data_IF_348602287266
#
_entry.id   IF_348602287266
#
_cell.length_a   1.000
_cell.length_b   1.000
_cell.length_c   1.000
_cell.angle_alpha   90.00
_cell.angle_beta   90.00
_cell.angle_gamma   90.00
#
_symmetry.space_group_name_H-M   'P 1'
#
loop_
_entity.id
_entity.type
_entity.pdbx_description
1 polymer ?
#
# COMPACT_ATOMS: atom_id res chain seq x y z
N UNK A 1 14.62 35.04 -12.78
CA UNK A 1 14.05 34.37 -14.10
C UNK A 1 15.35 34.40 -14.80
N UNK A 2 15.90 32.99 -15.43
CA UNK A 2 16.88 33.17 -16.20
C UNK A 2 16.36 32.95 -17.45
N UNK A 3 16.89 32.97 -19.20
CA UNK A 3 16.08 32.69 -20.05
C UNK A 3 17.36 32.15 -20.57
N UNK A 4 17.74 30.86 -20.95
CA UNK A 4 18.45 29.94 -21.84
C UNK A 4 18.58 30.01 -23.22
N UNK A 5 19.66 30.13 -24.12
CA UNK A 5 19.77 29.78 -25.66
C UNK A 5 18.59 29.11 -26.09
N UNK A 6 18.49 27.90 -25.74
CA UNK A 6 17.18 27.61 -26.57
C UNK A 6 15.29 27.90 -26.35
N UNK A 7 15.68 28.95 -25.39
CA UNK A 7 14.46 29.98 -25.50
C UNK A 7 13.62 29.58 -24.06
N UNK A 8 13.83 28.69 -23.15
CA UNK A 8 13.43 28.04 -22.12
C UNK A 8 14.00 29.23 -21.28
N UNK A 9 13.02 29.12 -19.73
CA UNK A 9 12.90 30.11 -18.85
C UNK A 9 12.82 28.75 -17.37
N UNK A 10 13.95 29.49 -16.60
CA UNK A 10 14.03 28.86 -15.04
C UNK A 10 13.75 30.07 -14.20
N UNK A 11 12.75 29.70 -13.56
CA UNK A 11 12.24 30.61 -12.41
C UNK A 11 12.48 30.15 -11.08
N UNK A 12 12.70 31.07 -9.80
CA UNK A 12 12.70 30.32 -8.92
C UNK A 12 11.57 30.80 -7.69
N UNK A 13 11.12 29.55 -7.49
CA UNK A 13 9.54 29.57 -6.91
C UNK A 13 8.65 30.91 -6.61
N UNK A 14 8.21 30.35 -7.81
CA UNK A 14 7.45 31.86 -8.95
C UNK A 14 6.16 31.18 -8.84
N UNK A 15 5.69 30.17 -8.58
CA UNK A 15 4.51 29.03 -8.55
C UNK A 15 3.82 28.28 -7.59
N UNK A 16 3.42 29.27 -6.23
CA UNK A 16 3.38 28.16 -5.05
C UNK A 16 2.23 27.62 -5.04
N UNK A 17 0.90 27.87 -5.94
CA UNK A 17 -0.19 27.85 -6.23
C UNK A 17 -0.14 26.33 -6.69
N UNK A 18 0.05 26.64 -8.41
CA UNK A 18 0.27 25.05 -9.26
C UNK A 18 0.98 24.12 -8.49
N UNK A 19 2.38 24.61 -7.58
CA UNK A 19 2.93 23.29 -6.86
C UNK A 19 2.19 23.17 -5.76
N UNK A 20 1.69 23.61 -5.10
CA UNK A 20 0.62 23.00 -3.93
C UNK A 20 -0.84 22.09 -4.39
N UNK A 21 -1.09 22.14 -5.89
CA UNK A 21 -2.12 21.61 -6.79
C UNK A 21 -1.31 20.44 -7.24
N UNK A 22 0.30 20.56 -8.22
CA UNK A 22 1.23 19.75 -7.81
C UNK A 22 1.28 18.92 -7.10
N UNK A 23 1.62 18.79 -5.73
CA UNK A 23 1.89 18.20 -4.66
C UNK A 23 0.36 17.52 -4.08
N UNK A 24 -0.76 18.03 -4.25
CA UNK A 24 -2.06 17.02 -3.88
C UNK A 24 -2.45 16.26 -4.91
N UNK A 25 -2.12 16.28 -5.98
CA UNK A 25 -2.09 15.38 -7.10
C UNK A 25 -1.16 14.41 -7.02
N UNK A 26 0.22 14.61 -6.50
CA UNK A 26 0.79 13.84 -6.17
C UNK A 26 0.43 12.65 -5.07
N UNK A 27 0.52 13.19 -4.38
CA UNK A 27 -0.50 12.73 -2.91
C UNK A 27 -1.56 11.99 -3.02
N UNK A 28 -2.04 12.20 -3.99
CA UNK A 28 -3.13 11.15 -4.37
C UNK A 28 -2.82 9.81 -4.97
N UNK A 29 -1.80 10.10 -6.19
CA UNK A 29 -1.49 8.92 -7.43
C UNK A 29 -0.48 8.58 -7.18
N UNK A 30 0.77 9.11 -6.40
CA UNK A 30 1.97 8.04 -6.60
C UNK A 30 1.90 7.17 -5.64
N UNK A 31 1.40 6.95 -4.20
CA UNK A 31 0.88 5.79 -3.17
C UNK A 31 0.35 5.32 -3.75
N UNK A 32 -0.64 4.81 -4.85
CA UNK A 32 -0.99 3.97 -5.53
C UNK A 32 -0.80 3.08 -6.97
N UNK A 33 0.41 3.84 -7.32
CA UNK A 33 0.71 3.50 -8.10
C UNK A 33 2.66 2.74 -7.49
N UNK A 34 3.31 3.65 -6.83
CA UNK A 34 4.18 2.95 -6.03
C UNK A 34 3.99 1.53 -5.15
N UNK A 35 2.93 1.32 -4.60
CA UNK A 35 2.12 0.25 -3.76
C UNK A 35 1.98 -0.80 -4.73
N UNK A 36 1.73 -0.49 -5.91
CA UNK A 36 1.12 -1.61 -7.19
C UNK A 36 2.35 -1.85 -7.69
N UNK A 37 3.51 -0.87 -8.29
CA UNK A 37 4.50 -1.73 -8.83
C UNK A 37 5.28 -2.73 -7.97
N UNK A 38 5.73 -1.88 -6.72
CA UNK A 38 6.15 -2.80 -5.75
C UNK A 38 5.27 -4.09 -5.55
N UNK A 39 4.01 -4.03 -5.71
CA UNK A 39 3.42 -5.53 -5.32
C UNK A 39 3.74 -5.99 -6.71
N UNK A 40 3.57 -5.65 -7.90
CA UNK A 40 4.12 -6.32 -9.24
C UNK A 40 5.27 -6.96 -9.13
N UNK A 41 6.59 -5.94 -8.77
CA UNK A 41 7.64 -6.81 -9.15
C UNK A 41 8.56 -7.53 -8.07
N UNK A 42 7.71 -7.37 -7.11
CA UNK A 42 7.88 -8.25 -5.84
C UNK A 42 7.57 -9.71 -6.16
N UNK A 43 8.51 -10.58 -5.82
CA UNK A 43 8.39 -12.22 -5.71
C UNK A 43 8.94 -12.81 -4.35
N UNK A 44 8.67 -13.63 -4.10
CA UNK A 44 9.21 -13.96 -2.39
C UNK A 44 10.41 -14.15 -2.25
N UNK A 45 11.24 -14.85 -3.10
CA UNK A 45 12.35 -14.45 -3.32
C UNK A 45 13.40 -13.81 -4.26
N UNK A 46 12.59 -12.53 -4.30
CA UNK A 46 12.67 -11.68 -5.32
C UNK A 46 12.45 -10.19 -5.17
N UNK A 47 13.19 -9.23 -4.55
CA UNK A 47 12.92 -7.78 -3.55
C UNK A 47 13.43 -6.48 -4.34
N UNK A 48 12.29 -6.08 -5.02
CA UNK A 48 12.73 -5.19 -5.78
C UNK A 48 12.17 -3.75 -4.81
N UNK A 49 13.06 -2.94 -4.64
CA UNK A 49 13.12 -1.55 -3.60
C UNK A 49 13.04 -0.71 -4.77
N UNK A 50 11.82 0.00 -5.29
CA UNK A 50 11.23 1.34 -5.80
C UNK A 50 12.01 2.72 -5.52
N UNK A 51 13.01 3.17 -6.02
CA UNK A 51 13.58 4.22 -5.72
C UNK A 51 13.31 5.89 -6.56
N UNK A 52 12.97 6.65 -5.78
CA UNK A 52 12.63 8.25 -6.04
C UNK A 52 14.05 8.56 -6.45
N UNK A 53 14.21 8.54 -7.86
CA UNK A 53 15.61 9.35 -8.35
C UNK A 53 15.63 11.24 -7.93
N UNK A 54 14.83 11.26 -9.03
CA UNK A 54 14.32 12.74 -8.99
C UNK A 54 13.13 13.35 -9.34
N UNK A 55 12.97 14.41 -9.30
CA UNK A 55 11.17 15.33 -9.32
C UNK A 55 11.84 16.53 -9.54
N UNK A 56 11.62 15.97 -11.09
CA UNK A 56 11.56 17.76 -12.26
C UNK A 56 9.91 18.52 -12.06
N UNK A 57 9.55 19.35 -12.46
CA UNK A 57 8.67 20.59 -12.60
C UNK A 57 8.68 21.31 -13.46
N UNK A 58 8.05 20.86 -14.79
CA UNK A 58 7.65 21.97 -16.45
C UNK A 58 6.41 22.50 -16.49
N UNK A 59 6.68 23.31 -16.91
CA UNK A 59 5.64 24.24 -17.32
C UNK A 59 5.49 24.80 -18.61
N UNK A 60 4.31 25.45 -19.32
CA UNK A 60 4.78 25.43 -20.57
C UNK A 60 3.34 27.36 -20.46
N UNK A 61 4.21 28.12 -20.87
CA UNK A 61 4.26 29.61 -21.13
C UNK A 61 2.60 29.50 -22.03
N UNK A 62 2.04 30.85 -22.08
CA UNK A 62 0.43 31.02 -23.10
C UNK A 62 1.63 31.00 -24.69
N UNK A 63 2.34 31.32 -24.90
CA UNK A 63 3.44 31.54 -25.91
C UNK A 63 4.10 30.29 -26.48
N UNK A 64 3.80 29.26 -25.63
CA UNK A 64 4.12 27.74 -26.20
C UNK A 64 5.58 27.68 -25.38
N UNK A 65 6.32 28.70 -24.64
CA UNK A 65 7.36 28.87 -24.32
C UNK A 65 7.68 27.30 -22.96
N UNK A 66 8.55 26.54 -22.58
CA UNK A 66 8.81 25.45 -21.77
C UNK A 66 9.44 26.37 -20.62
N UNK A 67 9.19 26.33 -19.49
CA UNK A 67 9.62 26.77 -18.40
C UNK A 67 9.87 25.63 -17.18
N UNK A 68 11.48 25.78 -16.72
CA UNK A 68 11.42 24.82 -15.86
C UNK A 68 11.94 25.25 -14.29
N UNK A 69 11.76 24.38 -13.43
CA UNK A 69 11.69 24.90 -11.64
C UNK A 69 12.75 23.48 -11.45
N UNK A 70 13.84 24.05 -11.42
CA UNK A 70 15.36 22.58 -10.85
C UNK A 70 15.81 23.67 -9.40
N UNK A 71 15.93 22.42 -8.88
CA UNK A 71 16.29 22.29 -7.72
C UNK A 71 17.37 21.04 -7.78
N UNK A 72 18.69 21.03 -7.43
CA UNK A 72 20.40 20.36 -7.82
C UNK A 72 20.07 19.67 -5.83
N UNK A 73 20.20 18.54 -6.18
CA UNK A 73 20.42 17.71 -5.09
C UNK A 73 21.37 16.75 -5.20
N UNK A 74 22.83 16.51 -4.67
CA UNK A 74 23.74 15.38 -5.18
C UNK A 74 23.64 14.34 -3.91
N UNK A 75 23.77 12.81 -5.13
CA UNK A 75 24.27 11.65 -3.75
C UNK A 75 24.86 10.50 -4.29
N UNK A 76 25.70 9.57 -4.31
CA UNK A 76 26.55 8.73 -4.52
C UNK A 76 25.96 7.55 -4.08
N UNK A 77 26.03 6.39 -4.71
CA UNK A 77 25.43 4.90 -5.14
C UNK A 77 25.98 3.91 -5.31
N UNK A 78 26.00 3.08 -4.96
CA UNK A 78 26.57 1.71 -6.22
C UNK A 78 25.58 0.65 -6.53
N UNK A 79 25.25 0.14 -7.44
CA UNK A 79 24.38 -0.98 -7.55
C UNK A 79 24.74 -2.03 -8.42
N UNK A 80 23.98 -3.50 -8.09
CA UNK A 80 24.03 -4.09 -9.24
C UNK A 80 23.03 -4.53 -10.18
N UNK A 81 23.12 -4.15 -11.32
CA UNK A 81 21.82 -4.46 -12.54
C UNK A 81 21.89 -6.02 -13.14
N UNK A 82 21.01 -6.45 -12.89
CA UNK A 82 20.26 -7.68 -13.51
C UNK A 82 19.70 -7.51 -14.72
N UNK A 83 19.75 -8.43 -16.06
CA UNK A 83 18.56 -8.30 -16.89
C UNK A 83 17.26 -8.89 -16.53
N UNK A 84 16.13 -7.51 -17.03
CA UNK A 84 15.09 -8.14 -16.84
C UNK A 84 13.73 -8.28 -18.03
N UNK A 85 12.94 -9.11 -18.04
CA UNK A 85 12.20 -9.69 -19.59
C UNK A 85 11.69 -8.17 -19.76
N UNK A 86 11.68 -7.87 -20.66
CA UNK A 86 10.82 -6.96 -21.39
C UNK A 86 9.41 -7.07 -21.47
N UNK A 87 9.19 -8.28 -22.05
CA UNK A 87 7.47 -8.46 -21.92
C UNK A 87 6.92 -9.02 -20.86
N UNK A 88 8.08 -9.58 -19.97
CA UNK A 88 7.25 -9.51 -18.36
C UNK A 88 7.10 -8.61 -17.55
N UNK A 89 8.23 -7.98 -17.98
CA UNK A 89 8.02 -5.95 -17.54
C UNK A 89 6.64 -5.20 -17.78
N UNK A 90 6.41 -5.28 -19.23
CA UNK A 90 5.38 -4.56 -19.71
C UNK A 90 4.36 -5.03 -19.46
N UNK A 91 4.17 -6.51 -19.73
CA UNK A 91 2.57 -6.94 -18.70
C UNK A 91 2.59 -6.59 -17.33
N UNK A 92 3.39 -6.61 -16.58
CA UNK A 92 3.29 -6.05 -14.84
C UNK A 92 3.10 -4.45 -14.96
N UNK A 93 3.75 -3.64 -16.17
CA UNK A 93 3.20 -2.44 -16.01
C UNK A 93 1.93 -2.01 -16.32
N UNK A 94 1.20 -2.67 -17.47
CA UNK A 94 -0.32 -2.74 -17.68
C UNK A 94 -0.87 -3.30 -16.46
N UNK A 95 -0.62 -4.27 -16.05
CA UNK A 95 -1.66 -4.83 -14.38
C UNK A 95 -1.66 -3.99 -13.53
N UNK A 96 -0.19 -3.09 -13.45
CA UNK A 96 -0.01 -1.93 -12.47
C UNK A 96 -0.88 -0.69 -12.54
N UNK A 97 -1.10 -0.58 -13.71
CA UNK A 97 -2.35 0.86 -13.95
C UNK A 97 -3.32 0.16 -13.75
N UNK A 98 -3.81 -0.42 -13.99
CA UNK A 98 -5.73 -1.16 -13.49
C UNK A 98 -5.58 -1.23 -12.00
N UNK A 99 -4.43 -1.69 -11.24
CA UNK A 99 -4.55 -1.87 -9.82
C UNK A 99 -4.77 -1.20 -9.23
N UNK A 100 -3.62 -0.55 -9.47
CA UNK A 100 -3.52 0.96 -8.83
C UNK A 100 -4.50 1.90 -8.66
N UNK A 101 -5.69 1.75 -10.06
CA UNK A 101 -6.98 2.74 -9.36
C UNK A 101 -7.89 2.34 -8.82
N UNK A 102 -7.58 0.88 -8.27
CA UNK A 102 -8.63 0.02 -7.30
C UNK A 102 -8.06 0.22 -6.17
N UNK A 103 -6.77 0.46 -5.54
CA UNK A 103 -5.93 -0.03 -4.20
C UNK A 103 -7.24 1.17 -3.60
N UNK A 104 -7.26 0.77 -2.52
CA UNK A 104 -7.47 2.01 -1.11
C UNK A 104 -6.64 3.15 -1.23
N UNK A 105 -6.88 4.17 -1.39
CA UNK A 105 -5.21 5.52 -1.26
C UNK A 105 -4.74 5.36 0.21
N UNK A 106 -5.68 5.52 0.79
CA UNK A 106 -5.90 5.75 2.41
C UNK A 106 -4.43 4.47 2.97
N UNK A 107 -4.94 3.13 2.58
CA UNK A 107 -3.83 1.72 2.54
C UNK A 107 -2.69 2.32 1.94
N UNK A 108 -2.86 2.34 0.60
CA UNK A 108 -1.56 3.06 -0.31
C UNK A 108 -0.40 3.22 -0.12
N UNK A 109 -0.82 5.16 0.68
CA UNK A 109 -0.02 6.12 1.37
C UNK A 109 0.75 5.38 2.15
N UNK A 110 -0.12 4.30 3.44
CA UNK A 110 0.61 3.97 4.81
C UNK A 110 1.32 2.96 4.11
N UNK A 111 1.42 1.80 3.33
CA UNK A 111 2.32 1.17 2.42
C UNK A 111 3.77 1.81 2.07
N UNK A 112 3.26 3.08 1.21
CA UNK A 112 4.27 4.13 0.16
C UNK A 112 4.98 4.79 1.75
N UNK A 113 4.42 5.10 2.49
CA UNK A 113 5.73 5.68 3.81
C UNK A 113 6.65 4.78 3.86
N UNK A 114 6.14 3.60 4.94
CA UNK A 114 6.87 2.46 4.97
C UNK A 114 7.37 2.22 4.16
N UNK A 115 7.46 2.31 2.89
CA UNK A 115 8.81 2.06 1.50
C UNK A 115 10.13 3.24 1.43
N UNK A 116 9.53 4.13 2.36
CA UNK A 116 10.52 5.51 2.51
C UNK A 116 11.23 5.52 3.36
N UNK A 117 10.65 4.67 4.42
CA UNK A 117 11.34 4.98 5.97
C UNK A 117 12.64 3.97 6.13
N UNK A 118 13.60 4.34 6.84
CA UNK A 118 14.75 3.68 7.72
C UNK A 118 14.64 3.19 8.31
N UNK A 119 13.86 3.98 9.31
CA UNK A 119 13.82 3.67 10.83
C UNK A 119 13.04 2.46 11.09
N UNK A 120 12.93 1.09 11.74
CA UNK A 120 12.11 -0.10 11.56
C UNK A 120 11.11 0.09 12.81
N UNK A 121 11.08 1.01 13.33
CA UNK A 121 9.64 1.13 14.11
C UNK A 121 8.68 1.82 13.18
N UNK A 122 8.86 3.10 12.61
CA UNK A 122 8.39 4.02 12.02
C UNK A 122 7.68 2.85 10.69
N UNK A 123 8.27 2.17 10.29
CA UNK A 123 8.31 1.20 9.01
C UNK A 123 7.62 0.13 9.28
N UNK A 124 7.64 -0.63 10.69
CA UNK A 124 6.74 -1.31 10.62
C UNK A 124 5.28 -0.60 11.14
N UNK A 125 5.17 0.33 11.71
CA UNK A 125 3.91 0.97 12.06
C UNK A 125 3.39 1.45 11.10
N UNK A 126 3.99 1.98 9.62
CA UNK A 126 3.32 2.53 8.25
C UNK A 126 3.04 1.22 7.82
N UNK A 127 3.66 0.18 7.54
CA UNK A 127 3.17 -1.40 6.89
C UNK A 127 1.61 -1.89 7.80
N UNK A 128 2.00 -2.17 9.38
CA UNK A 128 0.97 -2.13 10.02
C UNK A 128 -0.64 -1.55 10.00
N UNK A 129 -0.32 -0.08 9.71
CA UNK A 129 -1.42 0.67 9.33
C UNK A 129 -1.68 0.72 8.03
N UNK A 130 -0.86 -0.03 7.01
CA UNK A 130 -1.60 0.09 5.54
C UNK A 130 -2.66 -1.52 5.52
N UNK A 131 -2.01 -2.81 6.18
CA UNK A 131 -2.95 -3.70 6.91
C UNK A 131 -3.99 -3.71 7.55
N UNK A 132 -3.90 -3.05 8.60
CA UNK A 132 -5.20 -2.01 9.66
C UNK A 132 -6.32 -1.45 8.46
N UNK A 133 -5.77 -0.49 7.99
CA UNK A 133 -6.59 -0.04 6.76
C UNK A 133 -7.19 -0.94 6.17
N UNK A 134 -6.80 -1.50 5.38
CA UNK A 134 -7.29 -2.58 4.28
C UNK A 134 -7.95 -3.53 5.28
N UNK A 135 -8.03 -4.07 5.99
CA UNK A 135 -8.76 -5.01 6.75
C UNK A 135 -9.97 -4.72 6.70
N UNK A 136 -10.10 -3.56 7.30
CA UNK A 136 -11.04 -2.51 7.58
C UNK A 136 -11.89 -2.13 6.32
N UNK A 137 -11.14 -1.51 5.27
CA UNK A 137 -11.96 -1.05 4.23
C UNK A 137 -12.46 -2.66 3.26
N UNK A 138 -11.91 -4.09 3.16
CA UNK A 138 -12.23 -4.99 2.94
C UNK A 138 -13.49 -5.83 4.02
N UNK A 139 -13.09 -5.91 5.11
CA UNK A 139 -14.52 -5.96 5.66
C UNK A 139 -15.40 -5.30 5.97
N UNK A 140 -15.71 -4.07 5.35
CA UNK A 140 -16.76 -3.27 5.43
C UNK A 140 -17.59 -3.28 3.92
N UNK A 141 -17.06 -3.62 2.82
CA UNK A 141 -17.31 -4.38 1.31
C UNK A 141 -17.87 -5.70 1.63
N UNK A 142 -17.52 -6.66 2.74
CA UNK A 142 -18.32 -8.05 2.55
C UNK A 142 -19.94 -8.06 2.80
N UNK A 143 -20.23 -8.64 1.86
CA UNK A 143 -21.66 -9.41 2.41
C UNK A 143 -21.64 -10.49 3.02
N UNK A 144 -21.82 -9.94 4.46
CA UNK A 144 -21.45 -10.64 5.75
C UNK A 144 -22.20 -11.71 5.56
N UNK A 145 -23.80 -11.58 5.15
CA UNK A 145 -24.93 -12.24 5.33
C UNK A 145 -24.95 -13.64 3.90
N UNK A 146 -24.49 -13.55 2.82
CA UNK A 146 -23.83 -14.42 1.92
C UNK A 146 -23.21 -15.08 2.40
N UNK A 147 -22.29 -15.21 3.09
CA UNK A 147 -21.07 -16.22 3.35
C UNK A 147 -21.60 -16.35 4.31
N UNK A 148 -22.14 -16.18 5.23
CA UNK A 148 -22.83 -16.96 6.61
C UNK A 148 -24.03 -17.78 6.13
N UNK A 149 -24.53 -17.38 5.21
CA UNK A 149 -25.75 -18.65 4.93
C UNK A 149 -24.77 -19.47 3.48
N UNK A 150 -24.10 -19.29 2.82
CA UNK A 150 -22.78 -20.09 2.30
C UNK A 150 -22.03 -21.35 3.03
N UNK A 151 -22.00 -20.88 4.12
CA UNK A 151 -21.24 -21.76 5.48
C UNK A 151 -22.26 -22.40 6.31
N UNK A 152 -23.60 -21.72 6.59
CA UNK A 152 -24.70 -22.61 6.67
C UNK A 152 -25.46 -23.40 5.89
N UNK A 153 -25.61 -23.12 5.17
CA UNK A 153 -25.93 -24.27 3.42
C UNK A 153 -24.98 -25.47 3.56
N UNK A 154 -24.09 -25.74 4.16
CA UNK A 154 -23.55 -26.87 4.06
C UNK A 154 -23.27 -27.71 5.37
N UNK A 155 -24.45 -27.47 6.29
CA UNK A 155 -25.03 -27.94 7.39
C UNK A 155 -26.25 -28.27 7.21
N UNK A 156 -26.77 -29.38 7.07
CA UNK A 156 -28.05 -30.03 6.89
C UNK A 156 -28.92 -29.40 8.34
N UNK A 157 -28.69 -29.53 9.19
CA UNK A 157 -29.42 -28.89 10.52
C UNK A 157 -29.19 -27.55 10.93
N UNK A 158 -28.78 -26.83 10.38
CA UNK A 158 -28.24 -25.01 10.75
C UNK A 158 -29.52 -24.13 9.87
N UNK A 159 -30.58 -24.59 11.51
CA UNK A 159 -31.73 -23.33 11.17
C UNK A 159 -31.42 -22.04 11.02
N UNK A 160 -32.44 -21.30 10.62
CA UNK A 160 -32.77 -20.18 10.02
C UNK A 160 -32.11 -19.24 11.33
N UNK A 161 -32.58 -19.50 12.67
CA UNK A 161 -32.13 -19.22 13.92
C UNK A 161 -30.70 -18.76 14.33
N UNK A 162 -30.19 -20.34 13.94
CA UNK A 162 -28.56 -20.12 14.07
C UNK A 162 -27.78 -19.08 12.61
N UNK A 163 -28.76 -19.69 11.72
CA UNK A 163 -27.87 -18.13 10.73
C UNK A 163 -28.40 -17.05 11.01
N UNK A 164 -29.12 -16.16 11.31
CA UNK A 164 -29.62 -14.84 11.50
C UNK A 164 -28.14 -14.42 13.22
N UNK A 165 -28.36 -15.72 14.32
CA UNK A 165 -27.18 -15.27 15.27
C UNK A 165 -25.78 -14.95 14.71
N UNK A 166 -25.23 -15.96 13.62
CA UNK A 166 -23.96 -15.37 13.24
C UNK A 166 -24.17 -14.41 12.34
N UNK A 167 -25.26 -14.21 11.57
CA UNK A 167 -24.86 -13.08 11.14
C UNK A 167 -25.11 -12.18 11.60
N UNK A 168 -25.61 -11.86 12.69
CA UNK A 168 -25.65 -10.35 13.82
C UNK A 168 -24.28 -10.37 14.65
N UNK A 169 -23.19 -11.46 14.80
CA UNK A 169 -22.62 -11.82 15.08
C UNK A 169 -21.06 -11.01 14.42
N UNK A 170 -21.11 -11.38 12.94
CA UNK A 170 -20.15 -10.95 11.91
C UNK A 170 -20.24 -9.70 11.90
N UNK A 171 -21.41 -9.59 11.50
CA UNK A 171 -21.75 -7.40 11.36
C UNK A 171 -21.14 -6.92 12.69
N UNK A 172 -21.35 -7.18 14.13
CA UNK A 172 -20.91 -6.54 15.35
C UNK A 172 -19.35 -7.14 15.76
N UNK A 173 -18.83 -7.67 14.99
CA UNK A 173 -16.77 -7.65 14.75
C UNK A 173 -16.52 -6.52 14.43
N UNK A 174 -15.68 -6.47 16.14
CA UNK A 174 -14.96 -5.08 16.39
C UNK A 174 -13.25 -5.42 16.28
N UNK A 175 -12.54 -6.67 16.90
CA UNK A 175 -11.82 -6.77 16.93
C UNK A 175 -10.98 -6.60 15.82
N UNK A 176 -10.16 -6.06 15.33
CA UNK A 176 -9.45 -6.23 14.37
C UNK A 176 -8.56 -7.95 13.82
N UNK A 177 -8.25 -8.50 15.07
CA UNK A 177 -8.01 -9.87 14.51
C UNK A 177 -8.74 -10.03 13.68
N UNK A 178 -9.91 -10.58 14.72
CA UNK A 178 -11.43 -10.99 13.84
C UNK A 178 -12.21 -10.81 12.65
N UNK A 179 -11.43 -9.39 12.52
CA UNK A 179 -12.11 -8.89 11.25
C UNK A 179 -10.75 -9.30 10.11
N UNK A 180 -9.39 -9.72 10.24
CA UNK A 180 -8.57 -10.03 9.67
C UNK A 180 -9.07 -11.57 9.34
N UNK A 181 -9.30 -12.74 10.28
CA UNK A 181 -9.80 -13.35 10.15
C UNK A 181 -11.19 -13.96 9.11
N UNK A 182 -11.76 -13.02 9.59
CA UNK A 182 -13.47 -12.98 8.51
C UNK A 182 -12.76 -12.98 6.82
N UNK A 183 -12.08 -11.53 6.63
CA UNK A 183 -11.62 -11.31 5.32
C UNK A 183 -11.10 -12.86 5.06
N UNK A 184 -10.01 -13.17 5.92
CA UNK A 184 -9.23 -14.65 5.37
C UNK A 184 -10.00 -15.52 4.83
N UNK A 185 -11.24 -16.06 5.20
CA UNK A 185 -12.33 -16.44 5.03
C UNK A 185 -12.87 -16.52 4.17
N UNK A 186 -13.26 -15.37 4.13
CA UNK A 186 -14.63 -14.80 2.40
C UNK A 186 -13.94 -14.28 1.79
N UNK A 187 -12.99 -13.53 1.40
CA UNK A 187 -12.45 -12.46 0.27
C UNK A 187 -10.60 -13.31 0.22
N UNK A 188 -9.97 -13.38 1.07
CA UNK A 188 -8.64 -13.75 1.00
C UNK A 188 -8.02 -15.25 1.16
N UNK A 189 -8.94 -16.01 0.01
CA UNK A 189 -8.86 -17.46 0.15
C UNK A 189 -7.36 -18.23 -0.13
N UNK A 190 -6.34 -17.47 -0.82
CA UNK A 190 -4.88 -17.89 -0.48
C UNK A 190 -3.90 -17.30 0.33
N UNK A 191 -4.89 -17.28 1.71
CA UNK A 191 -4.31 -16.81 2.80
C UNK A 191 -4.12 -18.59 3.46
N UNK A 192 -3.19 -18.52 4.34
CA UNK A 192 -2.74 -19.75 4.71
C UNK A 192 -3.11 -19.52 6.39
N UNK A 193 -3.22 -20.90 7.15
CA UNK A 193 -2.98 -20.86 8.65
C UNK A 193 -1.76 -19.95 9.22
N UNK A 194 -0.96 -19.94 8.86
CA UNK A 194 0.66 -19.60 8.66
C UNK A 194 0.30 -17.90 8.53
N UNK A 195 -0.02 -17.40 7.65
CA UNK A 195 -0.11 -16.01 7.49
C UNK A 195 -1.30 -15.28 8.29
N UNK A 196 -2.47 -16.06 8.71
CA UNK A 196 -3.20 -15.64 9.79
C UNK A 196 -2.71 -15.29 11.33
N UNK A 197 -1.86 -16.51 11.30
CA UNK A 197 -0.98 -16.84 12.85
C UNK A 197 0.05 -15.28 12.69
N UNK A 198 0.66 -15.41 11.80
CA UNK A 198 1.56 -14.14 11.50
C UNK A 198 1.34 -12.45 11.96
N UNK A 199 -0.42 -12.27 11.06
CA UNK A 199 -1.03 -11.09 11.44
C UNK A 199 -1.17 -11.11 12.71
N UNK A 200 -1.24 -12.55 13.83
CA UNK A 200 -1.70 -12.36 15.06
C UNK A 200 -0.27 -11.53 15.97
N UNK A 201 0.88 -12.44 15.36
CA UNK A 201 2.23 -11.65 15.87
C UNK A 201 2.24 -10.25 15.51
N UNK A 202 2.23 -9.93 14.54
CA UNK A 202 1.92 -8.50 13.97
C UNK A 202 1.36 -7.47 15.00
N UNK A 203 0.02 -7.69 14.87
CA UNK A 203 -0.82 -7.11 15.91
C UNK A 203 -0.40 -7.00 17.39
N UNK A 204 0.23 -8.42 17.99
CA UNK A 204 0.61 -8.31 19.39
C UNK A 204 1.85 -7.37 19.67
N UNK A 205 2.59 -7.26 18.71
CA UNK A 205 3.88 -6.37 19.01
C UNK A 205 3.71 -4.87 18.58
N UNK A 206 2.61 -4.57 17.81
CA UNK A 206 1.80 -3.04 17.71
C UNK A 206 1.36 -2.96 18.91
N UNK A 207 0.63 -3.44 19.39
CA UNK A 207 -0.46 -3.30 20.96
C UNK A 207 0.49 -2.91 21.88
N UNK A 208 1.58 -4.04 21.90
CA UNK A 208 2.58 -3.80 22.67
C UNK A 208 3.21 -2.29 22.85
N UNK A 209 3.79 -2.16 21.55
CA UNK A 209 4.19 -0.66 21.58
C UNK A 209 3.50 0.76 21.93
N UNK A 210 2.13 0.29 21.61
CA UNK A 210 1.08 0.96 21.83
C UNK A 210 0.34 1.63 23.25
N UNK A 211 1.08 0.34 23.83
CA UNK A 211 0.86 0.61 25.63
C UNK A 211 2.15 0.55 26.27
N UNK A 212 3.43 0.82 25.27
CA UNK A 212 4.55 1.18 26.15
C UNK A 212 4.79 -0.02 26.65
N UNK A 213 4.95 -1.50 26.37
CA UNK A 213 5.45 -2.13 26.50
C UNK A 213 6.80 -2.84 26.10
N UNK A 214 6.98 -2.11 24.92
CA UNK A 214 7.84 -2.10 24.24
C UNK A 214 8.35 -1.49 23.50
N UNK A 215 9.17 -0.83 23.08
CA UNK A 215 9.73 0.85 22.13
C UNK A 215 10.16 0.60 20.89
N UNK A 216 9.91 -0.67 20.46
CA UNK A 216 10.49 -1.16 19.30
C UNK A 216 10.08 -2.61 18.65
N UNK A 217 9.67 -2.91 17.62
CA UNK A 217 9.25 -4.42 17.16
C UNK A 217 10.53 -5.44 16.80
N UNK A 218 9.94 -6.50 17.36
CA UNK A 218 10.97 -7.40 17.02
C UNK A 218 11.68 -7.57 15.97
N UNK A 219 13.27 -8.03 15.49
CA UNK A 219 13.70 -7.44 13.92
C UNK A 219 13.04 -8.46 13.39
N UNK A 220 12.93 -7.65 12.05
CA UNK A 220 12.27 -8.38 11.04
C UNK A 220 10.77 -8.20 10.86
N UNK A 221 10.23 -7.56 11.97
CA UNK A 221 8.51 -7.13 12.21
C UNK A 221 8.45 -6.36 10.82
N UNK A 222 8.94 -5.81 10.48
CA UNK A 222 8.81 -4.18 9.72
C UNK A 222 8.57 -5.29 8.29
N UNK A 223 9.52 -5.54 8.37
CA UNK A 223 9.56 -6.68 6.40
C UNK A 223 8.81 -7.55 6.55
N UNK A 224 8.19 -8.29 7.59
CA UNK A 224 7.20 -9.32 7.50
C UNK A 224 5.94 -8.69 7.32
N UNK A 225 5.65 -7.23 8.17
CA UNK A 225 4.48 -6.71 8.02
C UNK A 225 4.65 -6.21 6.36
N UNK A 226 5.24 -6.03 6.04
CA UNK A 226 5.43 -5.56 4.37
C UNK A 226 4.94 -6.84 3.44
N UNK A 227 5.37 -7.82 3.23
CA UNK A 227 5.37 -9.43 3.21
C UNK A 227 3.83 -9.68 2.88
N UNK A 228 3.01 -9.39 4.60
CA UNK A 228 2.19 -9.78 4.57
C UNK A 228 0.84 -8.81 4.19
N UNK A 229 1.33 -7.54 4.04
CA UNK A 229 0.75 -5.93 3.46
C UNK A 229 0.80 -6.70 1.79
N UNK A 230 1.71 -6.47 1.42
CA UNK A 230 1.48 -7.04 -0.65
C UNK A 230 1.06 -8.04 -0.70
N UNK A 231 1.02 -9.23 0.23
CA UNK A 231 0.05 -10.41 -0.51
C UNK A 231 -1.35 -9.80 -0.19
N UNK A 232 -1.88 -9.14 0.93
CA UNK A 232 -3.56 -8.40 0.59
C UNK A 232 -3.31 -7.41 -0.49
N UNK A 233 -2.81 -6.64 -0.65
CA UNK A 233 -3.03 -5.76 -1.30
C UNK A 233 -2.87 -5.77 -2.74
N UNK A 234 -2.16 -6.62 -3.38
CA UNK A 234 -1.88 -6.74 -4.57
C UNK A 234 -2.76 -7.63 -4.96
N UNK A 235 -3.95 -8.07 -5.02
CA UNK A 235 -5.42 -8.62 -4.75
C UNK A 235 -6.60 -8.36 -6.17
#
# INVERSE_FOLDING_TARGET
MQRHEDGSLTTYDSFPEARAAMRALEQRVIPPILTAMTCALNKPDLFVALKKLERGSSGRCVDGTHLHDIRFEGKAEAYVSRPFDEDALRNALTDVTLKASQMNPKSAKFFSLGLGEVDELKRFLNFFLALEIHTHAVFARIDHRLHVTSLTSAVPSASAVTSSMLQTKMEALTNLFDRFVWCAACVWTDLTESDVSHFLELKKARDDIAHGRASEPPAGFARSAQLLAHKILWR
#
